data_IF_471080162377
#
_entry.id   IF_471080162377
#
_cell.length_a   1.000
_cell.length_b   1.000
_cell.length_c   1.000
_cell.angle_alpha   90.00
_cell.angle_beta   90.00
_cell.angle_gamma   90.00
#
_symmetry.space_group_name_H-M   'P 1'
#
loop_
_entity.id
_entity.type
_entity.pdbx_description
1 polymer ?
#
# COMPACT_ATOMS: atom_id res chain seq x y z
N UNK A 1 -10.68 -5.00 -0.52
CA UNK A 1 -9.66 -4.73 0.85
C UNK A 1 -8.55 -6.03 0.03
N UNK A 2 -8.87 -7.57 0.19
CA UNK A 2 -7.24 -8.25 -0.41
C UNK A 2 -7.36 -7.55 -1.64
N UNK A 3 -8.22 -6.99 -2.78
CA UNK A 3 -7.60 -6.91 -4.21
C UNK A 3 -6.98 -5.08 -3.79
N UNK A 4 -6.87 -4.33 -3.14
CA UNK A 4 -6.38 -2.97 -3.00
C UNK A 4 -4.72 -3.68 -2.65
N UNK A 5 -4.59 -4.64 -1.46
CA UNK A 5 -3.66 -5.60 -0.85
C UNK A 5 -2.41 -5.75 -1.94
N UNK A 6 -3.22 -6.46 -2.75
CA UNK A 6 -3.04 -7.20 -3.77
C UNK A 6 -1.99 -6.60 -5.06
N UNK A 7 -3.26 -5.32 -5.66
CA UNK A 7 -2.65 -4.37 -6.51
C UNK A 7 -1.82 -3.87 -6.44
N UNK A 8 -1.33 -2.89 -4.87
CA UNK A 8 -0.50 -2.46 -4.50
C UNK A 8 1.22 -3.01 -4.43
N UNK A 9 1.16 -4.56 -3.98
CA UNK A 9 2.00 -5.19 -3.63
C UNK A 9 2.80 -5.74 -5.24
N UNK A 10 1.74 -5.78 -6.27
CA UNK A 10 2.55 -5.91 -8.01
C UNK A 10 2.37 -4.49 -8.81
N UNK A 11 2.88 -3.30 -7.76
CA UNK A 11 3.20 -2.39 -8.30
C UNK A 11 2.78 -0.84 -8.33
N UNK A 12 1.18 -1.19 -8.14
CA UNK A 12 0.59 0.01 -8.08
C UNK A 12 0.73 1.13 -7.09
N UNK A 13 1.46 0.30 -5.81
CA UNK A 13 1.84 1.04 -4.71
C UNK A 13 3.59 1.76 -5.19
N UNK A 14 3.83 1.49 -6.12
CA UNK A 14 5.36 2.34 -6.22
C UNK A 14 5.51 3.65 -7.01
N UNK A 15 4.99 4.26 -5.73
CA UNK A 15 4.96 6.06 -6.06
C UNK A 15 6.12 6.81 -6.48
N UNK A 16 7.33 6.60 -6.33
CA UNK A 16 8.71 6.58 -6.33
C UNK A 16 8.88 6.36 -7.63
N UNK A 17 8.85 5.59 -7.86
CA UNK A 17 8.95 4.69 -9.41
C UNK A 17 10.51 3.47 -8.95
N UNK A 18 11.07 3.32 -7.95
CA UNK A 18 12.30 2.71 -7.86
C UNK A 18 11.93 1.10 -7.91
N UNK A 19 10.77 0.29 -7.87
CA UNK A 19 10.59 -0.82 -8.32
C UNK A 19 10.68 -1.79 -6.87
N UNK A 20 10.60 -1.17 -6.14
CA UNK A 20 10.28 -1.16 -4.87
C UNK A 20 9.39 -0.68 -3.57
N UNK A 21 8.63 -1.66 -3.49
CA UNK A 21 7.09 -1.32 -2.68
C UNK A 21 7.63 -1.05 -1.17
N UNK A 22 7.59 0.16 -0.20
CA UNK A 22 7.92 0.29 0.98
C UNK A 22 6.24 0.04 1.87
N UNK A 23 6.64 -0.08 3.09
CA UNK A 23 5.46 -0.47 4.09
C UNK A 23 4.50 1.16 3.96
N UNK A 24 4.91 2.12 3.78
CA UNK A 24 4.52 3.85 3.50
C UNK A 24 3.50 3.89 2.36
N UNK A 25 4.42 3.19 1.52
CA UNK A 25 3.82 3.47 0.04
C UNK A 25 2.28 2.63 0.08
N UNK A 26 2.87 1.15 0.67
CA UNK A 26 1.77 -0.05 0.36
C UNK A 26 0.15 0.87 1.22
N UNK A 27 0.81 1.31 2.63
CA UNK A 27 -0.44 1.91 3.32
C UNK A 27 -1.34 3.10 2.96
N UNK A 28 -0.30 4.16 1.87
CA UNK A 28 -1.28 5.16 1.01
C UNK A 28 -1.59 4.58 0.07
N UNK A 29 -1.30 4.11 -1.10
CA UNK A 29 -2.30 3.36 -1.67
C UNK A 29 -3.42 2.41 -1.19
N UNK A 30 -2.93 1.59 -0.27
CA UNK A 30 -4.37 0.90 0.19
C UNK A 30 -5.49 1.72 0.34
N UNK A 31 -5.18 2.54 1.63
CA UNK A 31 -5.78 3.87 2.02
C UNK A 31 -6.81 4.27 1.26
N UNK A 32 -6.23 4.66 -0.18
CA UNK A 32 -6.86 5.32 -1.12
C UNK A 32 -7.82 4.51 -2.32
N UNK A 33 -7.06 3.40 -2.23
CA UNK A 33 -8.21 2.38 -2.93
C UNK A 33 -9.42 1.65 -2.50
N UNK A 34 -9.29 1.34 -1.12
CA UNK A 34 -10.14 0.69 -0.13
C UNK A 34 -11.19 2.36 -0.34
N UNK A 35 -11.20 3.11 -0.34
CA UNK A 35 -11.67 4.62 -0.17
C UNK A 35 -12.49 4.22 -1.84
N UNK A 36 -11.74 4.46 -3.02
CA UNK A 36 -12.33 4.41 -4.27
C UNK A 36 -13.47 2.77 -4.39
N UNK A 37 -13.12 1.71 -3.95
CA UNK A 37 -13.95 0.51 -4.14
C UNK A 37 -14.87 0.48 -3.36
N UNK A 38 -14.95 1.33 -2.11
CA UNK A 38 -16.33 1.17 -1.08
C UNK A 38 -16.94 2.53 -1.37
N UNK A 39 -16.62 3.08 -2.42
CA UNK A 39 -17.20 4.79 -2.51
C UNK A 39 -17.40 5.44 -0.99
N UNK A 40 -16.17 5.10 0.12
CA UNK A 40 -16.12 6.00 0.95
C UNK A 40 -17.29 4.75 2.25
N UNK A 41 -17.20 4.05 1.88
CA UNK A 41 -18.13 3.77 3.04
C UNK A 41 -17.42 2.95 4.22
N UNK A 42 -16.20 2.24 3.92
CA UNK A 42 -15.12 1.89 4.37
C UNK A 42 -13.41 2.62 4.26
N UNK A 43 -13.51 2.76 5.72
CA UNK A 43 -12.13 3.68 6.09
C UNK A 43 -11.38 2.54 6.52
N UNK A 44 -10.23 2.08 6.37
CA UNK A 44 -8.80 0.96 6.39
C UNK A 44 -8.12 1.50 7.61
N UNK A 45 -7.42 1.29 8.25
CA UNK A 45 -6.92 1.09 9.58
C UNK A 45 -5.27 0.51 9.59
N UNK A 46 -4.85 0.89 9.62
CA UNK A 46 -3.24 0.12 9.59
C UNK A 46 -2.80 1.46 10.87
N UNK A 47 -2.19 0.09 11.53
CA UNK A 47 -1.08 0.84 12.86
C UNK A 47 0.61 0.30 12.53
N UNK A 48 1.25 1.38 12.17
CA UNK A 48 3.01 1.23 12.78
C UNK A 48 3.58 1.88 13.31
N UNK A 49 3.91 1.12 14.78
CA UNK A 49 4.63 1.78 15.41
C UNK A 49 5.45 2.46 15.26
N UNK A 50 5.55 3.90 15.38
CA UNK A 50 6.88 4.86 15.53
C UNK A 50 8.11 4.31 15.74
N UNK A 51 8.36 3.39 16.22
CA UNK A 51 9.83 2.40 15.90
C UNK A 51 9.70 1.88 14.79
N UNK A 52 8.81 1.77 14.55
CA UNK A 52 9.22 0.69 12.74
C UNK A 52 10.08 1.64 11.96
N UNK A 53 10.52 1.26 10.82
CA UNK A 53 11.12 2.71 10.10
C UNK A 53 10.39 1.95 8.65
N UNK A 54 11.16 3.01 8.00
CA UNK A 54 10.12 2.80 6.64
C UNK A 54 10.84 1.18 6.29
N UNK A 55 10.28 0.01 5.88
CA UNK A 55 11.38 -1.32 5.41
C UNK A 55 10.42 -1.70 3.87
N UNK A 56 10.85 -2.56 3.35
CA UNK A 56 10.57 -3.00 1.80
C UNK A 56 9.74 -4.13 1.99
N UNK A 57 8.32 -4.08 1.48
CA UNK A 57 7.38 -5.09 1.75
C UNK A 57 6.73 -5.90 0.22
N UNK A 58 7.44 -5.92 -0.90
CA UNK A 58 7.35 -6.51 -2.30
C UNK A 58 8.51 -5.54 -3.12
N UNK A 59 8.74 -6.19 -4.07
CA UNK A 59 9.86 -5.84 -5.00
C UNK A 59 9.23 -6.25 -6.61
N UNK A 60 9.42 -5.10 -7.62
CA UNK A 60 8.95 -5.49 -8.95
C UNK A 60 9.79 -6.76 -9.12
N UNK A 61 9.32 -7.86 -10.23
CA UNK A 61 10.20 -8.13 -10.85
C UNK A 61 9.59 -7.41 -12.25
N UNK A 62 10.64 -7.24 -13.05
CA UNK A 62 10.67 -7.26 -14.59
C UNK A 62 10.25 -8.47 -15.21
#
# INVERSE_FOLDING_TARGET
MAKALIEGMEGEADYDHNGVIYIKELDLYVTGRVKELTKGRQKPTTIIPQSVPDFAVSAIRN
#
